data_IF_574187247872
#
_entry.id   IF_574187247872
#
_cell.length_a   1.000
_cell.length_b   1.000
_cell.length_c   1.000
_cell.angle_alpha   90.00
_cell.angle_beta   90.00
_cell.angle_gamma   90.00
#
_symmetry.space_group_name_H-M   'P 1'
#
loop_
_entity.id
_entity.type
_entity.pdbx_description
1 polymer ?
#
# COMPACT_ATOMS: atom_id res chain seq x y z
N UNK A 1 2.41 -26.71 48.15
CA UNK A 1 2.35 -25.11 48.46
C UNK A 1 1.80 -24.72 47.07
N UNK A 2 0.30 -24.30 47.62
CA UNK A 2 -1.06 -23.97 46.52
C UNK A 2 -0.56 -22.26 46.43
N UNK A 3 -0.59 -21.79 45.38
CA UNK A 3 -0.93 -20.16 45.61
C UNK A 3 -1.40 -19.78 44.79
N UNK A 4 -3.20 -19.53 44.82
CA UNK A 4 -4.36 -19.21 44.48
C UNK A 4 -4.57 -17.20 44.56
N UNK A 5 -4.28 -16.94 43.33
CA UNK A 5 -4.51 -15.53 43.20
C UNK A 5 -5.91 -14.96 42.61
N UNK A 6 -6.38 -14.42 43.82
CA UNK A 6 -7.45 -13.38 43.12
C UNK A 6 -7.68 -12.37 42.54
N UNK A 7 -8.23 -12.74 41.21
CA UNK A 7 -8.93 -11.44 40.55
C UNK A 7 -9.85 -11.01 40.71
N UNK A 8 -10.38 -9.95 41.53
CA UNK A 8 -11.55 -9.14 41.80
C UNK A 8 -11.16 -8.19 40.30
N UNK A 9 -11.96 -8.25 39.98
CA UNK A 9 -11.91 -7.10 39.01
C UNK A 9 -13.22 -6.65 38.42
N UNK A 10 -13.95 -6.00 39.07
CA UNK A 10 -15.29 -5.38 39.14
C UNK A 10 -15.05 -4.54 37.76
N UNK A 11 -15.42 -4.52 36.66
CA UNK A 11 -15.81 -3.99 35.92
C UNK A 11 -16.99 -3.38 35.48
N UNK A 12 -17.12 -2.33 36.16
CA UNK A 12 -18.57 -1.20 36.04
C UNK A 12 -19.44 -1.58 34.13
N UNK A 13 -20.84 -1.49 35.54
CA UNK A 13 -21.48 -1.19 34.27
C UNK A 13 -21.74 0.26 33.72
N UNK A 14 -21.66 0.00 32.10
CA UNK A 14 -21.70 0.75 30.79
C UNK A 14 -22.91 0.91 30.51
N UNK A 15 -23.65 2.18 30.90
CA UNK A 15 -25.39 2.85 30.39
C UNK A 15 -25.73 2.43 29.51
N UNK A 16 -27.11 2.17 29.31
CA UNK A 16 -27.76 1.95 28.45
C UNK A 16 -27.99 3.05 26.85
N UNK A 17 -28.12 2.18 26.10
CA UNK A 17 -28.25 2.63 25.02
C UNK A 17 -29.65 3.56 24.70
N UNK A 18 -28.71 5.12 24.44
CA UNK A 18 -29.83 5.81 24.05
C UNK A 18 -30.42 5.48 22.83
N UNK A 19 -31.52 5.30 22.77
CA UNK A 19 -32.98 4.96 21.31
C UNK A 19 -32.80 6.58 20.77
N UNK A 20 -32.42 6.10 19.54
CA UNK A 20 -32.89 7.96 18.44
C UNK A 20 -32.26 7.47 17.23
N UNK A 21 -32.90 7.12 16.09
CA UNK A 21 -32.74 8.11 14.79
C UNK A 21 -32.13 7.23 13.49
N UNK A 22 -32.45 6.44 12.85
CA UNK A 22 -31.79 5.73 11.74
C UNK A 22 -32.09 7.19 10.84
N UNK A 23 -30.88 7.38 9.98
CA UNK A 23 -31.30 7.66 8.44
C UNK A 23 -29.74 8.34 8.37
N UNK A 24 -28.81 7.33 8.21
CA UNK A 24 -28.08 7.85 6.48
C UNK A 24 -27.87 6.30 5.24
N UNK A 25 -28.90 7.20 4.79
CA UNK A 25 -28.97 6.75 3.43
C UNK A 25 -27.95 6.86 2.39
N UNK A 26 -27.47 5.59 1.94
CA UNK A 26 -26.46 6.20 0.83
C UNK A 26 -24.95 6.21 1.09
N UNK A 27 -24.35 5.09 1.15
CA UNK A 27 -22.60 5.45 0.61
C UNK A 27 -22.98 5.35 -0.32
N UNK A 28 -23.15 5.86 -1.26
CA UNK A 28 -22.17 5.28 -2.48
C UNK A 28 -21.03 6.42 -2.64
N UNK A 29 -19.97 5.17 -2.66
CA UNK A 29 -18.61 5.49 -2.69
C UNK A 29 -18.27 4.68 -3.90
N UNK A 30 -18.38 5.50 -4.61
CA UNK A 30 -17.82 5.53 -6.33
C UNK A 30 -17.59 7.01 -6.83
N UNK A 31 -16.70 7.37 -6.05
CA UNK A 31 -15.84 8.79 -6.61
C UNK A 31 -14.44 9.09 -6.15
N UNK A 32 -13.78 7.66 -5.85
CA UNK A 32 -12.09 8.34 -5.53
C UNK A 32 -11.61 8.39 -6.78
N UNK A 33 -11.51 9.64 -6.51
CA UNK A 33 -11.13 10.83 -7.88
C UNK A 33 -9.56 9.76 -8.51
N UNK A 34 -9.51 9.33 -9.94
CA UNK A 34 -8.84 9.23 -10.80
C UNK A 34 -7.41 9.64 -10.83
N UNK A 35 -6.75 9.99 -9.41
CA UNK A 35 -4.95 9.73 -9.72
C UNK A 35 -4.52 8.80 -10.12
N UNK A 36 -3.54 8.52 -11.09
CA UNK A 36 -2.97 7.49 -11.65
C UNK A 36 -1.28 7.09 -10.05
N UNK A 37 -2.25 6.76 -9.10
CA UNK A 37 -1.57 6.43 -8.22
C UNK A 37 -1.24 5.11 -7.78
N UNK A 38 -0.38 4.74 -6.94
CA UNK A 38 0.21 3.30 -6.53
C UNK A 38 -0.82 2.85 -5.59
N UNK A 39 -1.64 1.73 -6.18
CA UNK A 39 -3.23 1.38 -5.45
C UNK A 39 -2.37 1.10 -3.95
N UNK A 40 -3.15 1.75 -2.83
CA UNK A 40 -2.31 1.42 -1.41
C UNK A 40 -1.98 -0.04 -0.71
N UNK A 41 -2.45 -0.92 -1.29
CA UNK A 41 -2.37 -1.95 -0.65
C UNK A 41 -0.21 -1.96 -1.16
N UNK A 42 -0.26 -2.02 -2.76
CA UNK A 42 0.98 -2.08 -2.77
C UNK A 42 2.10 -1.27 -2.32
N UNK A 43 1.85 0.01 -1.71
CA UNK A 43 2.56 1.17 -1.11
C UNK A 43 3.07 0.18 0.14
N UNK A 44 2.66 -0.32 0.73
CA UNK A 44 2.68 -1.35 1.93
C UNK A 44 4.13 -2.37 1.73
N UNK A 45 4.02 -2.82 0.64
CA UNK A 45 5.14 -3.64 0.29
C UNK A 45 6.62 -3.35 0.59
N UNK A 46 7.66 -3.49 1.13
CA UNK A 46 8.83 -3.37 1.11
C UNK A 46 9.87 -3.35 -0.26
N UNK A 47 10.27 -2.07 -0.41
CA UNK A 47 11.06 -1.78 -1.67
C UNK A 47 12.42 -2.29 -1.56
N UNK A 48 12.60 -3.48 -2.46
CA UNK A 48 13.98 -3.76 -2.77
C UNK A 48 15.17 -2.86 -3.26
N UNK A 49 16.60 -2.89 -3.32
CA UNK A 49 17.02 -2.35 -4.63
C UNK A 49 17.92 -2.82 -5.62
N UNK A 50 17.19 -2.56 -6.76
CA UNK A 50 17.99 -3.29 -7.92
C UNK A 50 19.34 -3.39 -7.36
N UNK A 51 20.15 -4.29 -7.91
CA UNK A 51 21.43 -4.57 -8.40
C UNK A 51 21.81 -4.96 -9.41
N UNK A 52 22.91 -4.89 -10.51
CA UNK A 52 23.00 -5.08 -12.03
C UNK A 52 23.05 -6.23 -11.90
N UNK A 53 22.88 -7.16 -12.92
CA UNK A 53 23.25 -8.76 -12.66
C UNK A 53 22.03 -9.74 -11.91
N UNK A 54 21.49 -8.66 -10.54
CA UNK A 54 20.31 -9.93 -10.50
C UNK A 54 18.86 -10.43 -11.06
N UNK A 55 19.42 -11.45 -10.91
CA UNK A 55 17.97 -12.33 -11.28
C UNK A 55 16.68 -11.75 -10.83
N UNK A 56 15.56 -11.09 -11.98
CA UNK A 56 13.95 -11.52 -11.69
C UNK A 56 13.26 -12.20 -11.61
N UNK A 57 12.63 -12.57 -10.90
CA UNK A 57 11.29 -13.64 -11.40
C UNK A 57 10.42 -12.54 -11.68
N UNK A 58 10.04 -12.15 -12.53
CA UNK A 58 8.33 -10.88 -12.84
C UNK A 58 7.43 -11.93 -13.96
N UNK A 59 6.60 -11.82 -13.13
CA UNK A 59 5.75 -13.01 -14.04
C UNK A 59 4.57 -11.99 -14.31
N UNK A 60 4.04 -10.26 -13.76
CA UNK A 60 3.60 -9.48 -14.34
C UNK A 60 3.69 -8.04 -13.50
N UNK A 61 3.68 -7.10 -14.37
CA UNK A 61 4.27 -5.89 -14.01
C UNK A 61 2.82 -5.10 -13.58
N UNK A 62 3.06 -4.16 -12.33
CA UNK A 62 1.43 -3.84 -11.53
C UNK A 62 1.49 -2.23 -11.81
N UNK A 63 2.28 -1.65 -11.12
CA UNK A 63 2.47 -0.09 -11.62
C UNK A 63 4.16 0.07 -11.46
N UNK A 64 4.09 0.98 -12.05
CA UNK A 64 5.96 1.86 -11.71
C UNK A 64 5.35 3.19 -11.74
N UNK A 65 6.56 4.08 -10.99
CA UNK A 65 6.65 5.53 -10.35
C UNK A 65 6.41 5.89 -11.91
N UNK A 66 5.65 6.95 -12.02
CA UNK A 66 5.72 7.71 -13.19
C UNK A 66 6.61 9.13 -13.09
N UNK A 67 7.70 8.79 -14.13
CA UNK A 67 9.18 10.03 -14.16
C UNK A 67 9.17 10.51 -15.64
N UNK A 68 7.60 10.94 -16.46
CA UNK A 68 7.27 11.11 -17.74
C UNK A 68 7.57 12.50 -17.60
N UNK A 69 7.56 13.32 -16.62
CA UNK A 69 8.16 14.77 -16.50
C UNK A 69 9.36 15.18 -16.00
N UNK A 70 10.36 14.16 -15.82
CA UNK A 70 11.49 14.14 -15.43
C UNK A 70 12.21 14.05 -16.41
N UNK A 71 13.77 15.57 -16.22
CA UNK A 71 14.56 14.87 -17.27
C UNK A 71 15.52 14.28 -16.30
N UNK A 72 16.31 13.80 -16.13
CA UNK A 72 17.44 13.38 -15.12
C UNK A 72 17.22 11.97 -15.24
N UNK A 73 18.44 11.22 -14.62
CA UNK A 73 18.47 9.56 -14.21
C UNK A 73 17.93 9.61 -12.59
N UNK A 74 16.81 8.49 -12.49
CA UNK A 74 16.42 9.34 -10.97
C UNK A 74 15.80 7.61 -10.61
N UNK A 75 15.59 7.25 -9.67
CA UNK A 75 14.93 6.51 -8.77
C UNK A 75 13.58 6.30 -9.13
N UNK A 76 13.32 4.65 -10.02
CA UNK A 76 11.45 4.67 -9.90
C UNK A 76 11.21 2.68 -9.52
N UNK A 77 9.98 2.58 -8.93
CA UNK A 77 9.97 1.54 -8.37
C UNK A 77 9.18 1.05 -9.22
N UNK A 78 9.11 0.08 -9.53
CA UNK A 78 8.53 -1.37 -9.50
C UNK A 78 7.82 -2.25 -8.81
N UNK A 79 6.09 -2.07 -8.75
CA UNK A 79 5.72 -3.41 -8.06
C UNK A 79 5.04 -3.86 -9.24
N UNK A 80 5.68 -5.65 -8.96
CA UNK A 80 5.03 -6.70 -9.63
C UNK A 80 4.86 -8.01 -8.94
N UNK A 81 4.61 -8.72 -9.87
CA UNK A 81 3.75 -10.15 -8.96
C UNK A 81 4.99 -10.99 -9.44
N UNK A 82 5.83 -11.76 -8.53
CA UNK A 82 6.64 -13.11 -9.39
C UNK A 82 5.66 -14.42 -9.54
N UNK A 83 6.21 -15.30 -10.36
CA UNK A 83 5.84 -16.45 -11.13
C UNK A 83 4.75 -16.94 -10.00
N UNK A 84 5.24 -17.17 -8.59
CA UNK A 84 4.96 -18.02 -7.44
C UNK A 84 3.31 -17.09 -7.00
N UNK A 85 2.53 -15.64 -7.47
CA UNK A 85 1.77 -14.76 -7.71
C UNK A 85 1.78 -13.90 -6.06
N UNK A 86 3.08 -13.72 -5.80
CA UNK A 86 3.49 -12.84 -4.97
C UNK A 86 3.83 -11.79 -4.95
N UNK A 87 3.30 -10.53 -4.23
CA UNK A 87 3.79 -9.04 -4.25
C UNK A 87 4.81 -8.85 -4.21
N UNK A 88 5.95 -7.88 -4.77
CA UNK A 88 7.39 -7.56 -4.59
C UNK A 88 7.10 -6.06 -5.04
N UNK A 89 7.92 -5.06 -4.71
CA UNK A 89 8.66 -4.16 -4.82
C UNK A 89 10.29 -3.45 -5.25
N UNK A 90 10.54 -3.08 -6.45
CA UNK A 90 11.58 -2.82 -6.35
C UNK A 90 12.05 -1.86 -7.06
N UNK A 91 13.08 -0.88 -6.77
CA UNK A 91 13.50 0.42 -6.85
C UNK A 91 15.02 0.24 -7.75
N UNK A 92 14.63 0.79 -9.03
CA UNK A 92 16.03 1.22 -9.70
C UNK A 92 16.06 2.29 -10.62
N UNK A 93 17.54 2.70 -11.12
CA UNK A 93 18.00 4.06 -11.92
C UNK A 93 16.87 3.81 -12.98
N UNK A 94 16.53 5.04 -13.84
CA UNK A 94 15.88 5.58 -15.19
C UNK A 94 16.39 6.29 -15.75
N UNK A 95 16.39 6.73 -16.92
CA UNK A 95 16.37 7.88 -17.82
C UNK A 95 14.63 8.55 -17.40
N UNK A 96 13.97 9.40 -16.77
CA UNK A 96 13.24 9.98 -17.29
C UNK A 96 12.92 10.38 -18.11
N UNK A 97 11.81 10.56 -18.45
CA UNK A 97 10.94 10.92 -20.19
C UNK A 97 10.78 12.16 -20.39
N UNK A 98 10.86 12.81 -19.30
CA UNK A 98 10.87 14.41 -19.30
C UNK A 98 11.62 15.47 -20.41
N UNK A 99 12.76 14.65 -21.36
CA UNK A 99 13.95 15.51 -21.88
C UNK A 99 13.55 14.99 -23.32
N UNK A 100 13.27 16.25 -23.86
CA UNK A 100 12.99 16.79 -25.60
C UNK A 100 14.07 18.03 -25.94
N UNK A 101 14.20 16.80 -27.19
CA UNK A 101 14.98 17.92 -28.34
C UNK A 101 14.56 18.94 -28.82
N UNK A 102 14.92 20.41 -28.70
CA UNK A 102 14.36 21.43 -29.38
C UNK A 102 14.86 21.34 -30.43
#
# INVERSE_FOLDING_TARGET
MKRTIRVASLIAAISLVGAGGLVHAGQTQLKQDMQPGIPSHLEQIPVETYHYGMKMDIARVLAISDTSQVCDVVPSVMHYEDSEGKLRALEYLIHGGGCYDN
#
